data_IF_898093969423
#
_entry.id   IF_898093969423
#
_cell.length_a   1.000
_cell.length_b   1.000
_cell.length_c   1.000
_cell.angle_alpha   90.00
_cell.angle_beta   90.00
_cell.angle_gamma   90.00
#
_symmetry.space_group_name_H-M   'P 1'
#
loop_
_entity.id
_entity.type
_entity.pdbx_description
1 polymer ?
#
# COMPACT_ATOMS: atom_id res chain seq x y z
N UNK A 1 -0.96 -12.63 11.48
CA UNK A 1 -2.39 -12.20 10.99
C UNK A 1 -1.96 -12.38 9.47
N UNK A 2 -3.24 -12.33 8.72
CA UNK A 2 -3.47 -12.57 7.43
C UNK A 2 -3.68 -11.29 6.67
N UNK A 3 -3.09 -10.84 5.84
CA UNK A 3 -3.05 -9.66 5.14
C UNK A 3 -4.10 -9.92 3.81
N UNK A 4 -5.35 -9.57 3.84
CA UNK A 4 -6.25 -9.65 3.26
C UNK A 4 -5.83 -8.90 1.67
N UNK A 5 -4.92 -8.68 1.61
CA UNK A 5 -3.83 -7.95 0.40
C UNK A 5 -3.65 -8.82 -0.95
N UNK A 6 -3.69 -8.51 -1.87
CA UNK A 6 -3.03 -9.53 -3.31
C UNK A 6 -2.57 -8.29 -4.61
N UNK A 7 -1.50 -9.13 -4.62
CA UNK A 7 -1.06 -8.82 -5.95
C UNK A 7 -2.02 -8.27 -7.00
N UNK A 8 -1.75 -7.00 -7.42
CA UNK A 8 -2.94 -6.33 -8.63
C UNK A 8 -3.77 -5.85 -7.99
N UNK A 9 -4.26 -5.59 -6.18
CA UNK A 9 -5.06 -4.81 -5.49
C UNK A 9 -4.89 -3.48 -5.70
N UNK A 10 -5.92 -2.70 -5.31
CA UNK A 10 -5.37 -1.08 -5.56
C UNK A 10 -5.92 -0.94 -4.12
N UNK A 11 -5.21 0.24 -3.60
CA UNK A 11 -5.10 0.54 -2.23
C UNK A 11 -5.02 1.98 -2.10
N UNK A 12 -5.52 2.57 -0.91
CA UNK A 12 -6.03 3.96 -0.50
C UNK A 12 -4.73 4.18 0.26
N UNK A 13 -4.18 4.94 0.52
CA UNK A 13 -3.50 5.47 1.98
C UNK A 13 -4.17 6.17 2.87
N UNK A 14 -4.14 5.40 3.87
CA UNK A 14 -4.66 6.04 4.85
C UNK A 14 -3.90 6.67 5.94
N UNK A 15 -2.91 6.06 6.68
CA UNK A 15 -1.75 7.15 7.24
C UNK A 15 -0.35 6.15 6.98
N UNK A 16 0.18 6.99 7.15
CA UNK A 16 2.11 6.06 6.72
C UNK A 16 2.78 7.53 7.94
N UNK A 17 3.46 6.31 8.40
CA UNK A 17 4.21 6.86 9.11
C UNK A 17 5.87 7.34 9.31
N UNK A 18 6.24 7.83 7.36
CA UNK A 18 7.13 8.10 7.27
C UNK A 18 7.21 9.55 6.34
N UNK A 19 7.90 10.46 7.26
CA UNK A 19 7.57 11.97 6.63
C UNK A 19 8.76 12.10 5.38
N UNK A 20 9.43 10.85 4.77
CA UNK A 20 10.39 11.07 3.75
C UNK A 20 9.89 11.23 2.33
N UNK A 21 8.54 10.71 2.47
CA UNK A 21 7.56 10.29 1.38
C UNK A 21 6.79 11.73 1.09
N UNK A 22 6.65 11.15 -0.43
CA UNK A 22 5.94 12.44 -1.11
C UNK A 22 4.14 11.91 -1.09
N UNK A 23 3.81 10.87 -0.35
CA UNK A 23 2.40 10.07 -0.54
C UNK A 23 1.75 10.89 0.89
N UNK A 24 0.69 10.80 0.76
CA UNK A 24 -0.23 11.45 1.43
C UNK A 24 -1.54 10.59 1.70
N UNK A 25 -2.29 11.17 2.63
CA UNK A 25 -3.55 10.13 2.87
C UNK A 25 -4.77 10.52 1.76
N UNK A 26 -4.85 9.16 1.42
CA UNK A 26 -6.07 9.29 0.23
C UNK A 26 -5.20 9.21 -0.81
N UNK A 27 -3.54 9.11 -1.29
CA UNK A 27 -3.08 8.44 -2.29
C UNK A 27 -3.90 6.95 -2.42
N UNK A 28 -3.43 6.57 -3.74
CA UNK A 28 -3.61 5.23 -4.09
C UNK A 28 -2.77 4.40 -5.10
N UNK A 29 -2.92 3.27 -5.02
CA UNK A 29 -1.53 2.74 -5.64
C UNK A 29 -2.11 1.48 -5.89
N UNK A 30 -1.15 0.71 -6.84
CA UNK A 30 -1.46 -0.90 -7.01
C UNK A 30 -0.33 -2.23 -6.77
N UNK A 31 -0.85 -2.64 -6.06
CA UNK A 31 0.04 -3.83 -5.19
C UNK A 31 1.15 -4.28 -6.25
N UNK A 32 1.82 -4.37 -6.46
CA UNK A 32 2.77 -5.75 -7.15
C UNK A 32 3.92 -6.43 -6.49
N UNK A 33 3.71 -6.14 -5.44
CA UNK A 33 4.57 -7.54 -4.39
C UNK A 33 4.47 -7.07 -3.33
N UNK A 34 4.25 -8.72 -2.49
CA UNK A 34 3.95 -9.22 -1.18
C UNK A 34 4.90 -9.36 -0.78
N UNK A 35 5.99 -8.84 0.11
CA UNK A 35 6.96 -9.53 0.98
C UNK A 35 6.27 -9.75 2.18
N UNK A 36 6.12 -11.25 2.94
CA UNK A 36 5.59 -11.74 4.32
C UNK A 36 7.04 -12.02 4.97
N UNK A 37 7.90 -12.23 4.33
CA UNK A 37 9.45 -12.10 5.35
C UNK A 37 9.65 -11.15 6.00
N UNK A 38 9.42 -9.81 5.28
CA UNK A 38 9.52 -8.39 5.69
C UNK A 38 8.44 -7.92 6.02
N UNK A 39 7.11 -8.30 6.11
CA UNK A 39 6.20 -7.55 6.60
C UNK A 39 6.12 -6.68 5.44
N UNK A 40 6.33 -6.59 3.97
CA UNK A 40 6.28 -5.57 3.41
C UNK A 40 4.65 -5.50 2.38
N UNK A 41 4.03 -4.53 1.75
CA UNK A 41 3.50 -4.67 0.72
C UNK A 41 3.96 -3.27 -0.07
N UNK A 42 4.52 -3.79 -1.72
CA UNK A 42 5.05 -2.84 -2.16
C UNK A 42 4.07 -2.45 -3.21
N UNK A 43 4.05 -1.23 -3.35
CA UNK A 43 2.59 -0.38 -4.08
C UNK A 43 3.39 0.32 -5.12
N UNK A 44 2.80 0.44 -6.21
CA UNK A 44 3.59 1.99 -7.35
C UNK A 44 2.24 2.34 -7.05
N UNK A 45 2.21 3.45 -6.30
CA UNK A 45 1.82 4.71 -6.23
C UNK A 45 1.69 5.29 -7.68
N UNK A 46 0.21 5.89 -7.42
CA UNK A 46 -0.24 6.77 -8.93
C UNK A 46 0.52 7.94 -9.03
N UNK A 47 1.52 8.95 -7.93
CA UNK A 47 2.28 9.89 -8.16
C UNK A 47 3.52 9.45 -8.67
N UNK A 48 3.57 7.92 -8.47
CA UNK A 48 5.04 7.63 -9.57
C UNK A 48 6.03 6.73 -8.30
N UNK A 49 5.78 6.90 -7.38
CA UNK A 49 6.45 6.67 -6.25
C UNK A 49 6.29 4.77 -6.26
N UNK A 50 6.70 4.34 -6.16
CA UNK A 50 7.06 2.71 -5.23
C UNK A 50 7.65 2.69 -4.30
N UNK A 51 7.12 2.73 -3.24
CA UNK A 51 7.09 2.68 -1.64
C UNK A 51 6.27 1.33 -1.20
N UNK A 52 6.74 0.55 -0.13
CA UNK A 52 6.42 -0.99 0.52
C UNK A 52 5.56 0.26 1.81
N UNK A 53 4.30 -0.54 1.76
CA UNK A 53 3.38 -0.16 3.18
C UNK A 53 4.52 -1.24 3.90
N UNK A 54 4.04 -0.88 5.13
CA UNK A 54 4.63 -2.05 6.74
C UNK A 54 3.35 -2.11 7.09
N UNK A 55 3.51 -3.61 6.95
CA UNK A 55 2.16 -4.74 7.85
C UNK A 55 1.72 -4.14 9.03
N UNK A 56 0.99 -3.74 9.43
CA UNK A 56 0.36 -3.80 10.98
C UNK A 56 0.93 -2.42 12.12
N UNK A 57 1.49 -1.54 10.85
CA UNK A 57 2.52 -0.06 11.29
C UNK A 57 1.65 1.08 10.40
N UNK A 58 1.71 0.96 8.98
CA UNK A 58 1.11 1.85 7.94
C UNK A 58 -0.41 1.62 7.71
N UNK A 59 -1.19 2.35 7.50
CA UNK A 59 -2.71 2.10 7.42
C UNK A 59 -3.15 2.43 6.03
N UNK A 60 -3.96 1.83 5.81
CA UNK A 60 -4.73 1.38 4.20
C UNK A 60 -5.72 0.77 4.25
N UNK A 61 -6.57 0.73 2.68
CA UNK A 61 -7.71 0.35 2.70
C UNK A 61 -7.10 -0.51 0.72
N UNK A 62 -8.12 -1.92 0.80
CA UNK A 62 -8.16 -2.22 -0.01
C UNK A 62 -9.46 -1.21 -0.91
N UNK A 63 -9.01 -1.15 -2.17
CA UNK A 63 -10.26 -0.73 -2.62
C UNK A 63 -10.82 -1.62 -3.97
N UNK A 64 -12.15 -1.76 -3.87
CA UNK A 64 -12.59 -2.83 -4.67
C UNK A 64 -12.68 -2.37 -5.64
N UNK A 65 -12.30 -2.96 -7.28
CA UNK A 65 -12.43 -2.40 -8.04
C UNK A 65 -14.29 -2.95 -8.76
N UNK A 66 -14.56 -1.43 -9.34
CA UNK A 66 -15.87 -1.69 -10.06
C UNK A 66 -15.76 -2.06 -11.11
N UNK A 67 -16.51 -2.91 -11.71
CA UNK A 67 -16.76 -3.41 -13.26
C UNK A 67 -17.63 -3.20 -13.91
#
# INVERSE_FOLDING_TARGET
MAVKVKIGDRVELIEMDDTWTNLKTGDKGNVFKIDENQELIWVNWDNGEQLALLIGIDRFKVIKKNR
#
